data_IF_917620752059
#
_entry.id   IF_917620752059
#
_cell.length_a   1.000
_cell.length_b   1.000
_cell.length_c   1.000
_cell.angle_alpha   90.00
_cell.angle_beta   90.00
_cell.angle_gamma   90.00
#
_symmetry.space_group_name_H-M   'P 1'
#
loop_
_entity.id
_entity.type
_entity.pdbx_description
1 polymer ?
#
# COMPACT_ATOMS: atom_id res chain seq x y z
N UNK A 1 9.66 -17.70 -16.87
CA UNK A 1 9.14 -16.50 -17.65
C UNK A 1 8.54 -15.40 -16.68
N UNK A 2 9.51 -14.40 -16.94
CA UNK A 2 9.26 -13.14 -16.49
C UNK A 2 7.98 -12.52 -16.98
N UNK A 3 6.84 -12.38 -15.93
CA UNK A 3 5.95 -11.84 -16.25
C UNK A 3 6.08 -10.09 -16.82
N UNK A 4 5.75 -9.93 -18.04
CA UNK A 4 6.11 -8.39 -18.04
C UNK A 4 4.77 -8.28 -18.17
N UNK A 5 4.45 -6.58 -17.11
CA UNK A 5 4.22 -6.05 -16.89
C UNK A 5 3.86 -4.83 -17.23
N UNK A 6 2.90 -4.43 -17.78
CA UNK A 6 2.61 -3.08 -18.57
C UNK A 6 2.21 -2.18 -17.57
N UNK A 7 3.33 -1.23 -17.02
CA UNK A 7 3.15 -0.32 -16.30
C UNK A 7 1.46 0.71 -16.35
N UNK A 8 1.20 1.00 -17.67
CA UNK A 8 -0.36 1.44 -17.75
C UNK A 8 -1.24 1.12 -17.79
N UNK A 9 -1.00 -0.58 -17.40
CA UNK A 9 -2.42 -0.86 -16.78
C UNK A 9 -2.97 -0.69 -15.74
N UNK A 10 -4.00 -0.72 -15.38
CA UNK A 10 -4.40 -0.30 -13.75
C UNK A 10 -3.90 -1.37 -12.64
N UNK A 11 -2.95 -1.50 -11.81
CA UNK A 11 -2.78 -1.83 -10.61
C UNK A 11 -2.68 -1.71 -9.14
N UNK A 12 -2.43 -2.62 -8.22
CA UNK A 12 -2.71 -1.76 -7.12
C UNK A 12 -1.10 -2.54 -6.37
N UNK A 13 -0.60 -0.93 -5.93
CA UNK A 13 0.64 -1.34 -5.67
C UNK A 13 1.13 -1.45 -3.78
N UNK A 14 1.89 -1.89 -3.65
CA UNK A 14 2.55 -2.22 -2.06
C UNK A 14 4.08 -2.02 -1.99
N UNK A 15 4.46 -1.36 -1.00
CA UNK A 15 6.15 -1.96 -0.66
C UNK A 15 6.36 -2.10 1.00
N UNK A 16 6.31 -3.02 1.35
CA UNK A 16 6.78 -3.20 2.85
C UNK A 16 7.97 -4.54 3.05
N UNK A 17 8.15 -4.57 4.05
CA UNK A 17 8.75 -5.85 4.80
C UNK A 17 8.00 -6.86 4.42
N UNK A 18 8.15 -8.48 4.12
CA UNK A 18 7.56 -9.47 4.16
C UNK A 18 7.38 -9.89 5.33
N UNK A 19 6.45 -9.23 6.53
CA UNK A 19 6.42 -10.22 7.41
C UNK A 19 5.07 -10.31 8.04
N UNK A 20 4.86 -11.04 8.80
CA UNK A 20 2.91 -11.85 9.33
C UNK A 20 2.12 -9.81 9.44
N UNK A 21 2.96 -9.06 10.00
CA UNK A 21 2.27 -7.48 10.83
C UNK A 21 1.57 -6.95 9.05
N UNK A 22 2.52 -7.04 8.44
CA UNK A 22 2.07 -6.42 7.13
C UNK A 22 0.64 -6.82 6.61
N UNK A 23 0.27 -7.79 6.96
CA UNK A 23 -1.05 -8.88 6.16
C UNK A 23 -0.70 -9.04 4.95
N UNK A 24 0.34 -8.96 4.06
CA UNK A 24 0.37 -9.81 2.89
C UNK A 24 -0.05 -10.67 2.40
N UNK A 25 -0.34 -11.74 3.32
CA UNK A 25 -1.14 -12.89 2.74
C UNK A 25 -2.49 -12.77 2.61
N UNK A 26 -3.25 -11.28 3.35
CA UNK A 26 -4.56 -10.87 2.55
C UNK A 26 -4.89 -10.50 1.73
N UNK A 27 -3.45 -9.20 1.46
CA UNK A 27 -3.40 -8.97 0.22
C UNK A 27 -3.58 -9.99 -1.07
N UNK A 28 -3.02 -10.62 -1.30
CA UNK A 28 -2.10 -11.70 -1.68
C UNK A 28 -3.66 -12.61 -2.09
N UNK A 29 -4.58 -12.80 -0.86
CA UNK A 29 -5.47 -13.61 -0.87
C UNK A 29 -6.84 -13.01 -1.81
N UNK A 30 -6.59 -11.47 -1.64
CA UNK A 30 -7.56 -10.66 -2.04
C UNK A 30 -7.79 -10.52 -3.69
N UNK A 31 -6.17 -10.73 -3.81
CA UNK A 31 -6.05 -10.35 -5.46
C UNK A 31 -6.48 -11.60 -6.20
N UNK A 32 -5.88 -12.96 -5.55
CA UNK A 32 -5.64 -14.04 -6.29
C UNK A 32 -7.46 -14.97 -6.62
N UNK A 33 -8.61 -14.51 -5.75
CA UNK A 33 -9.83 -14.83 -5.76
C UNK A 33 -10.49 -14.37 -6.85
N UNK A 34 -10.55 -12.59 -7.03
CA UNK A 34 -11.13 -12.14 -8.10
C UNK A 34 -10.62 -11.02 -8.72
N UNK A 35 -9.22 -10.98 -9.31
CA UNK A 35 -8.74 -9.98 -9.83
C UNK A 35 -9.55 -8.73 -10.72
N UNK A 36 -9.64 -8.18 -10.54
CA UNK A 36 -10.06 -6.87 -10.94
C UNK A 36 -9.04 -5.78 -11.24
N UNK A 37 -8.01 -6.02 -11.01
CA UNK A 37 -6.62 -5.00 -11.55
C UNK A 37 -5.39 -6.33 -10.87
N UNK A 38 -4.12 -5.73 -11.57
CA UNK A 38 -3.15 -6.58 -10.86
C UNK A 38 -2.87 -6.26 -9.54
N UNK A 39 -1.71 -7.25 -8.96
CA UNK A 39 -1.18 -6.48 -7.58
C UNK A 39 -0.20 -6.77 -7.88
N UNK A 40 0.98 -5.47 -7.70
CA UNK A 40 2.25 -5.57 -6.85
C UNK A 40 3.09 -5.17 -5.98
N UNK A 41 3.61 -6.20 -5.51
CA UNK A 41 4.28 -6.05 -4.02
C UNK A 41 5.52 -6.21 -4.48
N UNK A 42 6.48 -5.21 -3.68
CA UNK A 42 7.57 -5.10 -3.88
C UNK A 42 8.17 -5.65 -2.43
N UNK A 43 9.32 -6.04 -1.82
CA UNK A 43 9.71 -6.56 -0.82
C UNK A 43 10.41 -7.81 -0.59
N UNK A 44 11.47 -8.01 0.54
CA UNK A 44 12.37 -9.21 0.35
C UNK A 44 11.54 -10.14 0.81
N UNK A 45 11.46 -11.16 -0.17
CA UNK A 45 10.63 -12.37 -0.15
C UNK A 45 11.57 -13.55 0.13
N UNK A 46 12.65 -13.58 0.20
CA UNK A 46 13.98 -14.56 0.98
C UNK A 46 13.86 -13.86 2.36
N UNK A 47 13.47 -12.84 2.97
CA UNK A 47 14.27 -12.62 4.53
C UNK A 47 13.41 -13.78 5.76
N UNK A 48 11.87 -14.10 5.43
CA UNK A 48 11.54 -15.01 6.25
C UNK A 48 11.05 -16.09 5.72
N UNK A 49 10.86 -16.99 6.62
CA UNK A 49 10.42 -18.38 6.25
C UNK A 49 8.58 -17.98 6.21
N UNK A 50 7.61 -17.02 6.24
CA UNK A 50 6.62 -16.43 6.01
C UNK A 50 6.54 -15.71 4.56
N UNK A 51 8.06 -15.14 4.43
CA UNK A 51 7.99 -14.68 2.67
C UNK A 51 8.22 -15.76 1.40
N UNK A 52 8.91 -16.63 1.58
CA UNK A 52 9.41 -17.55 1.16
C UNK A 52 8.18 -18.50 0.95
N UNK A 53 6.90 -18.75 2.26
CA UNK A 53 6.04 -19.72 1.93
C UNK A 53 4.70 -18.90 1.24
N UNK A 54 4.85 -17.69 1.28
CA UNK A 54 4.05 -16.56 0.05
C UNK A 54 4.07 -16.57 -1.36
N UNK A 55 5.76 -16.54 -1.12
CA UNK A 55 6.81 -16.14 -3.08
C UNK A 55 6.03 -18.12 -3.21
N UNK A 56 6.32 -19.08 -2.67
CA UNK A 56 6.34 -19.91 -3.64
C UNK A 56 4.72 -20.66 -3.46
N UNK A 57 3.56 -19.66 -3.00
CA UNK A 57 2.25 -20.29 -3.17
C UNK A 57 1.98 -19.18 -4.71
N UNK A 58 2.26 -17.89 -4.38
CA UNK A 58 1.96 -17.09 -5.90
C UNK A 58 2.37 -16.22 -6.58
N UNK A 59 3.44 -17.31 -6.74
CA UNK A 59 4.46 -17.01 -8.13
C UNK A 59 3.68 -17.46 -9.14
N UNK A 60 3.30 -18.15 -9.20
CA UNK A 60 2.04 -18.72 -10.50
C UNK A 60 0.92 -17.93 -10.79
N UNK A 61 0.86 -16.96 -9.55
CA UNK A 61 -0.79 -16.30 -9.40
C UNK A 61 -0.66 -15.65 -10.96
N UNK A 62 -1.78 -15.44 -11.83
CA UNK A 62 -1.49 -14.64 -13.01
C UNK A 62 -1.94 -12.67 -12.82
N UNK A 63 -2.81 -12.72 -11.43
CA UNK A 63 -2.96 -11.30 -11.25
C UNK A 63 -1.83 -10.89 -10.30
N UNK A 64 -1.05 -11.86 -9.95
CA UNK A 64 0.12 -11.38 -8.65
C UNK A 64 1.53 -11.14 -9.15
N UNK A 65 2.00 -9.78 -8.92
CA UNK A 65 3.79 -9.57 -9.21
C UNK A 65 4.21 -9.42 -8.04
N UNK A 66 5.82 -10.72 -7.35
CA UNK A 66 5.68 -10.63 -6.72
C UNK A 66 7.56 -9.88 -6.89
N UNK A 67 7.94 -8.23 -6.87
CA UNK A 67 8.86 -8.04 -7.14
C UNK A 67 9.94 -7.94 -5.89
N UNK A 68 11.04 -8.37 -6.03
CA UNK A 68 12.40 -8.27 -5.22
C UNK A 68 12.19 -6.58 -5.11
N UNK A 69 13.51 -6.40 -3.60
CA UNK A 69 13.47 -5.45 -3.22
C UNK A 69 13.86 -4.26 -4.25
N UNK A 70 13.08 -2.91 -4.57
CA UNK A 70 14.02 -1.86 -5.23
C UNK A 70 14.79 -1.02 -4.15
N UNK A 71 15.54 -0.56 -5.04
CA UNK A 71 16.69 0.64 -3.56
C UNK A 71 16.95 1.53 -4.10
N UNK A 72 16.60 1.92 -5.69
CA UNK A 72 16.26 2.84 -6.33
C UNK A 72 15.04 3.65 -6.13
N UNK A 73 15.18 4.72 -5.06
CA UNK A 73 14.28 5.53 -5.03
C UNK A 73 13.68 5.95 -6.72
N UNK A 74 13.92 6.72 -7.34
CA UNK A 74 13.84 6.96 -8.35
C UNK A 74 12.56 6.31 -8.97
N UNK A 75 13.08 4.46 -9.20
CA UNK A 75 12.17 3.43 -9.64
C UNK A 75 11.11 3.40 -8.59
N UNK A 76 11.08 3.62 -7.76
CA UNK A 76 10.24 3.10 -6.62
C UNK A 76 9.11 4.05 -6.68
N UNK A 77 9.24 4.97 -6.87
CA UNK A 77 8.58 6.42 -7.15
C UNK A 77 7.67 6.31 -8.30
N UNK A 78 8.28 6.11 -8.90
CA UNK A 78 8.04 6.22 -10.26
C UNK A 78 6.95 4.94 -10.18
N UNK A 79 7.42 3.89 -9.83
CA UNK A 79 6.05 2.50 -9.84
C UNK A 79 4.67 3.18 -8.96
N UNK A 80 5.07 3.59 -7.62
CA UNK A 80 4.26 4.06 -6.80
C UNK A 80 3.56 5.33 -7.20
N UNK A 81 4.01 6.26 -7.66
CA UNK A 81 3.30 7.21 -8.44
C UNK A 81 2.27 6.89 -9.68
N UNK A 82 2.04 5.97 -10.30
CA UNK A 82 1.40 5.41 -11.16
C UNK A 82 0.39 4.23 -10.48
N UNK A 83 0.33 4.01 -9.51
CA UNK A 83 -0.75 3.26 -9.23
C UNK A 83 -1.94 3.56 -9.10
N UNK A 84 -2.73 2.70 -9.34
CA UNK A 84 -4.13 3.03 -9.35
C UNK A 84 -4.52 3.11 -7.97
N UNK A 85 -4.37 2.40 -6.81
CA UNK A 85 -4.44 1.78 -5.49
C UNK A 85 -3.42 1.74 -4.75
N UNK A 86 -2.66 2.64 -3.82
CA UNK A 86 -1.81 2.04 -2.89
C UNK A 86 -2.64 1.18 -1.60
N UNK A 87 -1.94 0.14 -1.41
CA UNK A 87 -2.34 -0.97 0.02
C UNK A 87 -1.16 -0.67 0.88
N UNK A 88 -2.13 -0.75 2.34
CA UNK A 88 -1.35 -0.79 3.61
C UNK A 88 -1.38 -1.48 4.29
N UNK A 89 -1.01 -2.59 4.33
CA UNK A 89 -1.39 -3.80 5.24
C UNK A 89 -0.97 -4.04 6.63
N UNK A 90 -0.09 -2.87 6.79
CA UNK A 90 0.48 -2.73 8.16
C UNK A 90 -0.57 -2.67 9.41
N UNK A 91 -0.54 -3.20 10.19
CA UNK A 91 -1.36 -3.62 11.16
C UNK A 91 -1.17 -2.95 13.11
N UNK A 92 0.65 -3.31 12.91
CA UNK A 92 1.20 -2.75 14.38
C UNK A 92 2.18 -1.38 14.32
N UNK A 93 2.73 -0.76 15.15
CA UNK A 93 3.33 0.55 15.49
C UNK A 93 2.71 1.61 15.34
N UNK A 94 3.19 2.75 14.72
CA UNK A 94 2.56 4.05 14.90
C UNK A 94 2.44 4.42 13.49
N UNK A 95 2.62 5.86 13.30
CA UNK A 95 2.58 6.28 11.65
C UNK A 95 3.93 5.84 10.68
N UNK A 96 3.45 5.00 9.82
CA UNK A 96 4.59 4.79 9.12
C UNK A 96 4.95 5.51 8.38
N UNK A 97 6.53 5.22 7.66
CA UNK A 97 7.03 6.07 7.08
C UNK A 97 6.12 5.47 5.27
N UNK A 98 5.55 4.76 4.55
CA UNK A 98 5.45 4.65 3.61
C UNK A 98 4.18 4.66 3.24
N UNK A 99 3.38 4.79 3.90
CA UNK A 99 1.86 5.17 4.18
C UNK A 99 1.91 6.86 4.07
N UNK A 100 2.80 7.39 5.04
CA UNK A 100 3.02 9.04 4.35
C UNK A 100 3.37 9.36 2.90
N UNK A 101 4.26 8.35 2.85
CA UNK A 101 4.58 8.82 1.69
C UNK A 101 3.80 8.68 0.34
N UNK A 102 2.86 8.02 0.22
CA UNK A 102 1.69 7.36 -0.44
C UNK A 102 0.58 8.55 -0.15
N UNK A 103 0.43 8.87 1.19
CA UNK A 103 -0.46 10.08 1.42
C UNK A 103 0.28 10.98 0.33
N UNK A 104 1.45 11.67 0.94
CA UNK A 104 2.13 12.70 0.00
C UNK A 104 2.08 12.57 -1.68
N UNK A 105 2.10 11.84 -1.94
CA UNK A 105 1.96 11.50 -3.58
C UNK A 105 0.57 11.57 -4.03
N UNK A 106 -0.47 11.68 -3.41
CA UNK A 106 -1.48 12.40 -3.71
C UNK A 106 -2.08 10.62 -4.25
N UNK A 107 -2.40 9.35 -3.56
CA UNK A 107 -2.43 8.55 -4.16
C UNK A 107 -3.87 7.96 -2.97
N UNK A 108 -4.60 7.28 -4.01
CA UNK A 108 -5.80 6.68 -3.18
C UNK A 108 -5.41 5.67 -2.18
N UNK A 109 -5.57 5.35 -1.38
CA UNK A 109 -5.33 4.34 -0.02
C UNK A 109 -6.26 3.55 0.22
N UNK A 110 -6.12 2.26 0.43
CA UNK A 110 -6.51 1.22 1.40
C UNK A 110 -6.00 0.88 2.30
N UNK A 111 -6.12 0.91 3.43
CA UNK A 111 -5.35 0.64 4.51
C UNK A 111 -5.79 -0.72 5.40
N UNK A 112 -5.15 -1.27 6.16
CA UNK A 112 -5.52 -2.12 7.21
C UNK A 112 -6.19 -1.65 8.38
N UNK A 113 -7.22 -1.48 9.23
CA UNK A 113 -8.20 -1.28 9.43
C UNK A 113 -7.89 -1.50 11.11
N UNK A 114 -7.13 -0.16 11.65
CA UNK A 114 -6.39 -0.67 12.75
C UNK A 114 -6.29 0.70 12.69
N UNK A 115 -6.06 1.18 14.59
CA UNK A 115 -5.99 2.65 15.12
C UNK A 115 -5.14 3.63 14.66
N UNK A 116 -3.82 3.07 14.41
CA UNK A 116 -2.47 3.81 13.84
C UNK A 116 -2.53 4.68 12.54
N UNK A 117 -3.64 3.42 11.85
CA UNK A 117 -3.67 4.08 9.88
C UNK A 117 -5.13 4.73 10.30
N UNK A 118 -5.58 4.49 11.21
CA UNK A 118 -7.14 5.87 10.82
C UNK A 118 -6.37 7.11 11.73
N UNK A 119 -6.04 7.21 12.49
CA UNK A 119 -5.34 8.39 12.85
C UNK A 119 -3.99 8.83 11.60
N UNK A 120 -3.07 8.26 11.39
CA UNK A 120 -2.36 8.78 10.26
C UNK A 120 -2.80 9.11 9.50
N UNK A 121 -4.63 8.46 8.83
CA UNK A 121 -5.14 9.03 7.56
C UNK A 121 -6.13 10.10 7.90
N UNK A 122 -6.20 10.22 8.93
CA UNK A 122 -7.49 11.23 9.69
C UNK A 122 -8.86 10.82 9.32
N UNK A 123 -8.99 8.98 9.40
CA UNK A 123 -10.28 8.61 8.60
C UNK A 123 -10.74 8.91 7.47
N UNK A 124 -9.78 9.36 6.81
CA UNK A 124 -9.78 9.60 5.08
C UNK A 124 -9.77 8.62 4.22
N UNK A 125 -9.00 7.55 4.14
CA UNK A 125 -9.06 6.02 3.93
C UNK A 125 -9.83 5.33 3.53
N UNK A 126 -10.00 4.21 2.53
CA UNK A 126 -10.76 3.09 2.58
C UNK A 126 -9.64 1.78 3.21
N UNK A 127 -10.88 1.56 4.40
CA UNK A 127 -10.37 0.62 4.75
C UNK A 127 -10.81 -0.96 5.45
N UNK A 128 -9.93 -2.24 5.19
CA UNK A 128 -10.33 -3.51 5.16
C UNK A 128 -9.47 -4.15 6.64
N UNK A 129 -10.28 -5.24 6.98
CA UNK A 129 -9.63 -6.41 8.13
C UNK A 129 -9.71 -7.61 7.58
N UNK A 130 -10.42 -8.13 6.47
CA UNK A 130 -10.29 -9.59 5.82
C UNK A 130 -9.59 -9.65 4.34
N UNK A 131 -9.34 -10.44 3.83
CA UNK A 131 -9.12 -10.49 2.38
C UNK A 131 -10.43 -10.39 1.28
N UNK A 132 -11.70 -10.58 2.08
CA UNK A 132 -13.17 -10.28 1.38
C UNK A 132 -13.36 -9.24 1.66
N UNK A 133 -13.34 -8.27 2.73
CA UNK A 133 -13.13 -6.73 2.84
C UNK A 133 -12.38 -5.94 1.61
N UNK A 134 -11.05 -6.56 1.57
CA UNK A 134 -10.79 -5.79 0.62
C UNK A 134 -11.33 -6.40 -0.57
N UNK A 135 -11.42 -7.38 -1.30
CA UNK A 135 -11.70 -7.86 -2.38
C UNK A 135 -13.37 -7.37 -2.70
N UNK A 136 -14.14 -7.04 -2.04
CA UNK A 136 -15.19 -5.62 -2.27
C UNK A 136 -15.02 -4.65 -2.17
N UNK A 137 -14.44 -4.23 -1.27
CA UNK A 137 -13.72 -2.80 -1.78
C UNK A 137 -13.24 -2.41 -2.83
N UNK A 138 -12.55 -3.56 -3.56
CA UNK A 138 -12.09 -3.01 -4.68
C UNK A 138 -12.89 -3.33 -5.93
N UNK A 139 -14.33 -4.24 -5.92
CA UNK A 139 -15.55 -4.68 -6.46
C UNK A 139 -16.09 -2.70 -6.59
N UNK A 140 -16.09 -2.60 -5.10
CA UNK A 140 -16.65 -1.01 -5.79
C UNK A 140 -15.73 0.71 -6.17
N UNK A 141 -14.97 0.21 -6.00
CA UNK A 141 -14.50 1.51 -6.86
C UNK A 141 -14.61 1.70 -7.87
N UNK A 142 -14.55 2.95 -7.97
CA UNK A 142 -14.91 4.25 -9.07
C UNK A 142 -13.90 5.06 -9.20
N UNK A 143 -13.54 5.75 -10.22
CA UNK A 143 -12.76 6.58 -10.64
C UNK A 143 -13.13 8.45 -9.28
N UNK A 144 -14.28 8.76 -9.01
CA UNK A 144 -14.48 9.68 -8.13
C UNK A 144 -14.18 9.28 -6.51
N UNK A 145 -14.66 7.92 -6.32
CA UNK A 145 -14.02 7.66 -5.03
C UNK A 145 -12.67 7.46 -5.15
N UNK A 146 -11.87 7.15 -6.15
CA UNK A 146 -10.74 7.50 -5.88
C UNK A 146 -9.91 8.19 -5.85
N UNK A 147 -10.24 9.48 -6.95
CA UNK A 147 -9.94 11.12 -6.70
C UNK A 147 -10.51 11.36 -5.69
N UNK A 148 -11.27 11.46 -5.11
CA UNK A 148 -11.71 12.11 -3.37
C UNK A 148 -10.66 11.53 -2.33
N UNK A 149 -10.34 10.30 -2.36
CA UNK A 149 -9.46 9.43 -1.43
C UNK A 149 -8.26 10.06 -1.73
N UNK A 150 -8.03 10.05 -2.71
CA UNK A 150 -6.56 10.85 -3.24
C UNK A 150 -6.23 12.17 -2.66
N UNK A 151 -7.40 13.08 -3.21
CA UNK A 151 -7.13 14.36 -2.41
C UNK A 151 -7.20 14.50 -1.07
N UNK A 152 -8.09 13.86 -0.40
CA UNK A 152 -8.34 13.98 1.34
C UNK A 152 -6.80 13.55 1.47
N UNK A 153 -6.22 12.14 0.77
CA UNK A 153 -4.65 11.70 1.81
C UNK A 153 -3.65 12.70 1.64
N UNK A 154 -3.70 13.60 0.22
CA UNK A 154 -2.90 14.75 -0.35
C UNK A 154 -2.88 15.60 1.09
N UNK A 155 -4.34 16.13 1.07
CA UNK A 155 -4.78 17.33 2.12
C UNK A 155 -4.17 17.18 3.53
N UNK A 156 -4.33 15.99 3.93
CA UNK A 156 -3.90 15.38 5.56
C UNK A 156 -2.50 15.51 5.52
N UNK A 157 -1.75 15.27 4.50
CA UNK A 157 -0.01 14.44 4.31
C UNK A 157 0.46 16.15 3.97
N UNK A 158 -0.09 16.94 3.23
CA UNK A 158 0.48 18.57 3.36
C UNK A 158 0.17 19.21 4.47
N UNK A 159 -0.86 19.26 5.51
CA UNK A 159 -1.07 19.49 6.60
C UNK A 159 -0.20 18.69 7.86
N UNK A 160 0.10 17.52 7.63
CA UNK A 160 0.55 17.08 8.79
C UNK A 160 1.85 16.55 9.00
N UNK A 161 2.44 16.09 7.81
CA UNK A 161 3.60 15.52 7.50
C UNK A 161 4.81 16.38 6.65
N UNK A 162 4.38 17.41 6.77
CA UNK A 162 5.79 18.46 6.30
C UNK A 162 6.78 18.32 7.71
N UNK A 163 7.98 18.82 6.86
CA UNK A 163 9.14 19.20 7.91
C UNK A 163 9.21 20.21 8.77
N UNK A 164 8.88 21.19 7.75
CA UNK A 164 8.52 22.47 8.66
C UNK A 164 7.59 22.27 9.78
N UNK A 165 6.45 21.53 9.96
CA UNK A 165 5.83 21.41 11.17
C UNK A 165 6.28 20.10 12.21
N UNK A 166 6.69 19.19 11.99
CA UNK A 166 7.48 18.14 12.59
C UNK A 166 8.66 18.74 13.80
N UNK A 167 9.24 19.78 12.72
CA UNK A 167 10.38 20.34 13.31
C UNK A 167 10.03 21.46 14.47
N UNK A 168 8.88 22.11 14.45
CA UNK A 168 7.79 23.38 14.69
C UNK A 168 7.58 22.05 16.57
N UNK A 169 7.00 21.22 16.07
CA UNK A 169 6.77 19.96 17.19
C UNK A 169 7.62 19.98 18.32
N UNK A 170 9.35 19.38 17.90
CA UNK A 170 9.92 19.05 18.44
C UNK A 170 10.32 20.32 19.03
N UNK A 171 10.73 21.45 18.48
CA UNK A 171 10.89 22.42 18.95
C UNK A 171 10.26 23.04 20.51
N UNK A 172 8.79 22.75 20.29
CA UNK A 172 8.03 23.26 21.68
C UNK A 172 7.98 21.89 22.54
N UNK A 173 8.90 20.87 22.71
CA UNK A 173 8.99 19.89 23.85
C UNK A 173 10.34 20.23 24.46
N UNK A 174 11.61 21.46 23.96
CA UNK A 174 12.47 21.85 24.16
C UNK A 174 12.31 22.98 25.24
#
# INVERSE_FOLDING_TARGET
>A
MEKTFNIDDPFAFTVCRIEPENNVHLLLQAFSESPKMLLVIVGNWAYSTYGKFLKEKYVNSSSVILHDPIYDQQKLNALRSRCTLYLHGHSCGGTNPSLVEAMYLGLPIAAYDCNFNRETTENHALYFKSAEELNELIHLLNPEKLQFVAQSMKTVADRRYTWKRIAKCYACLL
#
